data_IF_610812410042
#
_entry.id   IF_610812410042
#
_cell.length_a   1.000
_cell.length_b   1.000
_cell.length_c   1.000
_cell.angle_alpha   90.00
_cell.angle_beta   90.00
_cell.angle_gamma   90.00
#
_symmetry.space_group_name_H-M   'P 1'
#
loop_
_entity.id
_entity.type
_entity.pdbx_description
1 polymer ?
#
# COMPACT_ATOMS: atom_id res chain seq x y z
N UNK A 1 -12.23 5.46 12.15
CA UNK A 1 -12.60 5.09 10.89
C UNK A 1 -11.53 4.62 9.83
N UNK A 2 -11.42 3.14 9.36
CA UNK A 2 -9.96 2.59 8.88
C UNK A 2 -9.70 2.80 7.42
N UNK A 3 -8.62 3.76 6.84
CA UNK A 3 -8.24 3.74 5.30
C UNK A 3 -7.37 3.06 5.54
N UNK A 4 -7.15 2.39 4.11
CA UNK A 4 -5.82 1.66 3.39
C UNK A 4 -5.41 2.37 1.87
N UNK A 5 -4.16 2.56 1.78
CA UNK A 5 -3.96 3.20 1.08
C UNK A 5 -2.67 1.96 0.37
N UNK A 6 -3.13 1.91 -0.95
CA UNK A 6 -2.43 0.78 -1.94
C UNK A 6 -1.88 0.98 -2.98
N UNK A 7 -0.93 0.57 -3.67
CA UNK A 7 0.41 0.89 -4.71
C UNK A 7 0.49 -0.14 -5.12
N UNK A 8 -0.24 -1.49 -5.44
CA UNK A 8 0.08 -2.25 -6.11
C UNK A 8 -0.91 -3.22 -6.57
N UNK A 9 -0.71 -4.69 -6.45
CA UNK A 9 -1.97 -5.59 -6.21
C UNK A 9 -3.14 -5.67 -5.85
N UNK A 10 -3.36 -4.66 -4.84
CA UNK A 10 -4.54 -4.54 -4.14
C UNK A 10 -5.06 -3.26 -4.78
N UNK A 11 -4.60 -2.69 -6.30
CA UNK A 11 -4.88 -1.54 -6.56
C UNK A 11 -6.34 -1.78 -7.34
N UNK A 12 -6.82 -0.91 -7.40
CA UNK A 12 -8.28 -0.83 -8.60
C UNK A 12 -8.55 -1.64 -9.91
N UNK A 13 -7.39 -1.58 -10.44
CA UNK A 13 -7.06 -1.91 -11.73
C UNK A 13 -6.65 -3.37 -11.80
N UNK A 14 -5.72 -3.60 -10.89
CA UNK A 14 -5.56 -5.14 -10.14
C UNK A 14 -6.03 -6.41 -11.17
N UNK A 15 -7.42 -5.97 -10.89
CA UNK A 15 -8.19 -7.61 -10.89
C UNK A 15 -8.20 -8.75 -10.91
N UNK A 16 -7.42 -8.80 -9.28
CA UNK A 16 -6.94 -10.31 -9.31
C UNK A 16 -8.09 -10.55 -7.99
N UNK A 17 -7.70 -12.07 -7.11
CA UNK A 17 -8.97 -12.56 -6.35
C UNK A 17 -8.57 -11.45 -5.14
N UNK A 18 -7.00 -10.82 -4.59
CA UNK A 18 -7.15 -10.13 -3.61
C UNK A 18 -7.64 -8.09 -3.69
N UNK A 19 -7.63 -7.91 -5.03
CA UNK A 19 -8.41 -6.48 -5.18
C UNK A 19 -9.54 -6.74 -5.53
N UNK A 20 -10.24 -7.99 -5.43
CA UNK A 20 -11.42 -7.82 -5.97
C UNK A 20 -12.40 -8.00 -4.40
N UNK A 21 -11.50 -9.09 -3.23
CA UNK A 21 -11.74 -9.23 -2.19
C UNK A 21 -11.92 -7.80 -1.16
N UNK A 22 -10.94 -6.70 -1.61
CA UNK A 22 -10.98 -5.44 -0.96
C UNK A 22 -12.15 -4.87 -1.29
N UNK A 23 -12.44 -4.48 -2.72
CA UNK A 23 -13.52 -3.95 -3.32
C UNK A 23 -15.08 -4.19 -2.91
N UNK A 24 -15.06 -5.95 -2.42
CA UNK A 24 -16.10 -6.21 -1.72
C UNK A 24 -16.39 -5.56 -0.27
N UNK A 25 -15.12 -5.95 0.72
CA UNK A 25 -15.36 -4.92 1.95
C UNK A 25 -15.08 -3.98 2.17
N UNK A 26 -14.88 -2.67 1.16
CA UNK A 26 -14.15 -1.87 1.54
C UNK A 26 -15.19 -0.81 0.20
N UNK A 27 -14.96 0.83 0.73
CA UNK A 27 -15.77 1.76 -0.42
C UNK A 27 -14.48 2.68 -1.41
N UNK A 28 -14.42 2.38 -2.15
CA UNK A 28 -12.92 3.30 -2.94
C UNK A 28 -13.62 4.71 -2.79
N UNK A 29 -12.44 5.56 -2.03
CA UNK A 29 -12.21 7.09 -2.14
C UNK A 29 -11.61 7.85 -3.12
N UNK A 30 -10.52 7.38 -3.41
CA UNK A 30 -9.55 7.95 -4.44
C UNK A 30 -8.76 7.76 -5.20
N UNK A 31 -8.23 8.15 -5.87
CA UNK A 31 -6.69 8.35 -6.19
C UNK A 31 -5.60 9.04 -4.97
N UNK A 32 -5.04 8.85 -4.68
CA UNK A 32 -3.80 9.48 -3.78
C UNK A 32 -2.50 9.50 -3.92
N UNK A 33 -1.40 9.63 -3.45
CA UNK A 33 -0.31 9.60 -2.98
C UNK A 33 0.22 10.02 -1.56
N UNK A 34 1.28 9.24 -1.38
CA UNK A 34 2.05 9.52 0.41
C UNK A 34 3.42 9.67 -0.24
N UNK A 35 4.08 10.12 0.68
CA UNK A 35 5.66 10.35 0.55
C UNK A 35 6.74 9.44 0.71
N UNK A 36 7.20 8.62 -0.18
CA UNK A 36 7.67 7.73 -0.52
C UNK A 36 8.63 7.39 -1.63
N UNK A 37 9.46 6.38 -1.59
CA UNK A 37 9.95 5.37 -2.45
C UNK A 37 9.07 4.65 -3.11
N UNK A 38 9.31 4.32 -4.46
CA UNK A 38 8.57 2.81 -5.16
C UNK A 38 10.01 1.76 -5.44
N UNK A 39 10.06 0.93 -5.39
CA UNK A 39 10.58 -0.15 -6.24
C UNK A 39 10.06 -1.57 -6.97
N UNK A 40 10.67 -2.03 -8.02
CA UNK A 40 10.27 -3.06 -8.32
C UNK A 40 10.95 -4.36 -7.08
N UNK A 41 10.37 -5.66 -7.24
CA UNK A 41 10.22 -6.24 -6.83
C UNK A 41 10.06 -8.24 -7.31
N UNK A 42 10.45 -7.53 -9.10
CA UNK A 42 10.74 -8.79 -9.88
C UNK A 42 9.13 -9.60 -9.78
N UNK A 43 7.94 -8.72 -10.00
CA UNK A 43 6.78 -8.95 -10.17
C UNK A 43 5.72 -8.25 -9.33
N UNK A 44 5.89 -7.32 -8.52
CA UNK A 44 5.29 -6.93 -7.29
C UNK A 44 5.75 -5.81 -6.68
N UNK A 45 5.53 -4.98 -6.44
CA UNK A 45 5.99 -3.64 -5.80
C UNK A 45 6.43 -3.52 -4.50
N UNK A 46 7.45 -3.27 -3.86
CA UNK A 46 7.67 -2.61 -2.83
C UNK A 46 7.75 -1.33 -2.75
N UNK A 47 7.31 -0.43 -1.25
CA UNK A 47 7.12 0.62 -1.21
C UNK A 47 7.60 1.15 -0.18
N UNK A 48 8.38 1.97 0.15
CA UNK A 48 8.53 3.03 1.70
C UNK A 48 8.33 3.76 1.91
N UNK A 49 8.16 4.51 2.62
CA UNK A 49 7.88 6.12 3.44
C UNK A 49 8.81 6.77 3.60
N UNK A 50 8.83 8.21 2.90
CA UNK A 50 9.71 9.30 2.81
C UNK A 50 8.98 10.51 3.90
N UNK A 51 10.52 11.06 4.09
CA UNK A 51 9.72 12.49 4.66
C UNK A 51 10.32 13.58 3.37
N UNK A 52 10.23 13.10 2.44
CA UNK A 52 10.75 13.72 1.30
C UNK A 52 9.43 14.29 0.23
N UNK A 53 9.09 15.50 0.60
CA UNK A 53 7.58 15.83 -0.38
C UNK A 53 7.90 15.64 -2.17
N UNK A 54 9.40 15.36 -2.53
CA UNK A 54 9.54 15.03 -4.14
C UNK A 54 9.65 13.73 -4.41
N UNK A 55 9.55 12.29 -3.31
CA UNK A 55 9.34 11.28 -3.55
C UNK A 55 7.94 11.29 -3.06
N UNK A 56 7.31 10.80 -4.39
CA UNK A 56 5.75 10.10 -4.39
C UNK A 56 5.63 8.78 -4.41
N UNK A 57 4.87 7.61 -4.23
CA UNK A 57 3.89 6.86 -4.60
C UNK A 57 2.52 7.02 -4.69
N UNK A 58 2.01 6.75 -5.60
CA UNK A 58 1.13 6.84 -6.05
C UNK A 58 0.04 5.65 -6.23
N UNK A 59 -1.34 5.81 -5.91
CA UNK A 59 -1.83 4.40 -5.20
C UNK A 59 -3.23 4.87 -5.56
N UNK A 60 -4.03 4.27 -4.75
CA UNK A 60 -5.69 4.12 -4.11
C UNK A 60 -5.85 4.34 -2.59
N UNK A 61 -6.96 4.94 -2.39
CA UNK A 61 -7.44 4.88 -1.28
C UNK A 61 -8.77 4.25 -1.09
N UNK A 62 -8.74 3.52 -0.08
CA UNK A 62 -10.13 2.65 0.30
C UNK A 62 -10.52 3.02 2.10
N UNK A 63 -11.66 3.00 2.27
CA UNK A 63 -12.62 3.03 3.71
C UNK A 63 -12.72 1.58 3.63
N UNK A 64 -12.40 1.04 5.01
CA UNK A 64 -12.32 -0.13 5.16
C UNK A 64 -13.76 -0.65 6.22
N UNK A 65 -14.65 -1.50 5.96
CA UNK A 65 -16.19 -1.31 6.59
C UNK A 65 -15.76 -2.37 7.72
N UNK A 66 -14.91 -3.04 7.48
CA UNK A 66 -14.51 -4.01 9.15
C UNK A 66 -13.48 -4.49 8.94
N UNK A 67 -12.34 -3.61 9.70
CA UNK A 67 -11.53 -2.94 9.77
C UNK A 67 -10.28 -4.70 10.17
N UNK A 68 -11.01 -5.09 11.33
CA UNK A 68 -10.73 -6.36 12.09
C UNK A 68 -10.55 -7.45 10.67
N UNK A 69 -11.99 -8.02 10.22
CA UNK A 69 -11.55 -8.90 9.39
C UNK A 69 -10.94 -8.41 8.35
N UNK A 70 -11.09 -7.22 7.95
CA UNK A 70 -10.45 -7.23 6.49
C UNK A 70 -8.95 -7.06 6.61
N UNK A 71 -8.52 -6.52 7.34
CA UNK A 71 -6.94 -6.73 7.51
C UNK A 71 -5.86 -8.05 8.47
N UNK A 72 -7.08 -8.76 8.68
CA UNK A 72 -6.51 -10.02 8.67
C UNK A 72 -6.34 -10.68 7.41
N UNK A 73 -7.56 -10.80 6.52
CA UNK A 73 -7.18 -11.50 5.15
C UNK A 73 -5.77 -11.06 4.70
N UNK A 74 -5.57 -9.50 4.47
CA UNK A 74 -4.88 -8.91 3.85
C UNK A 74 -3.14 -8.65 4.45
N UNK A 75 -3.29 -8.75 5.89
CA UNK A 75 -1.67 -9.17 6.60
C UNK A 75 -1.67 -11.14 6.09
N UNK A 76 -2.78 -11.38 6.25
CA UNK A 76 -1.81 -13.19 6.43
C UNK A 76 -1.62 -13.17 4.15
N UNK A 77 -2.23 -12.31 3.47
CA UNK A 77 -1.97 -12.29 1.90
C UNK A 77 -0.66 -11.44 1.94
N UNK A 78 -0.33 -10.74 2.84
CA UNK A 78 0.62 -9.75 2.36
C UNK A 78 1.99 -10.70 3.48
N UNK A 79 1.58 -12.01 3.74
CA UNK A 79 2.79 -12.46 5.01
C UNK A 79 3.62 -12.04 5.73
N UNK A 80 2.16 -11.44 6.68
CA UNK A 80 2.35 -11.23 7.92
C UNK A 80 1.49 -11.98 8.77
N UNK A 81 2.69 -12.09 9.88
CA UNK A 81 2.42 -13.33 10.77
C UNK A 81 2.27 -12.95 12.29
N UNK A 82 1.82 -13.46 13.15
CA UNK A 82 2.36 -13.39 14.61
C UNK A 82 3.73 -13.73 15.10
N UNK A 83 4.89 -12.76 15.10
CA UNK A 83 6.20 -12.86 15.46
C UNK A 83 6.59 -11.33 15.15
N UNK A 84 7.88 -12.04 15.45
CA UNK A 84 8.95 -10.52 14.92
C UNK A 84 8.41 -9.82 13.49
N UNK A 85 7.84 -8.71 13.50
CA UNK A 85 7.69 -7.91 12.24
C UNK A 85 9.19 -7.28 11.64
N UNK A 86 10.49 -7.91 11.90
CA UNK A 86 11.62 -7.58 11.00
C UNK A 86 11.68 -8.97 9.76
N UNK A 87 10.85 -10.17 10.96
CA UNK A 87 11.09 -11.17 9.69
C UNK A 87 9.89 -11.13 8.39
N UNK A 88 9.03 -10.12 8.33
CA UNK A 88 7.87 -10.10 7.39
C UNK A 88 8.70 -8.83 6.07
N UNK A 89 8.66 -9.19 4.98
CA UNK A 89 8.81 -8.49 3.89
C UNK A 89 8.09 -7.56 4.07
N UNK A 90 6.90 -7.30 4.50
CA UNK A 90 6.16 -6.35 4.30
C UNK A 90 5.44 -5.95 6.52
N UNK A 91 4.91 -4.67 6.68
CA UNK A 91 5.00 -4.37 7.86
C UNK A 91 4.10 -3.28 7.57
N UNK A 92 2.58 -3.46 8.11
CA UNK A 92 1.59 -2.73 7.84
C UNK A 92 1.72 -1.14 9.15
N UNK A 93 1.98 -0.21 8.78
CA UNK A 93 2.03 0.76 9.12
C UNK A 93 1.18 2.06 8.93
N UNK A 94 0.88 3.46 9.75
CA UNK A 94 0.42 4.29 9.60
C UNK A 94 1.07 5.47 8.46
N UNK A 95 0.74 6.06 8.04
CA UNK A 95 1.23 7.29 6.60
C UNK A 95 -0.14 8.41 6.66
N UNK A 96 0.11 9.61 6.31
CA UNK A 96 -0.71 10.29 5.53
C UNK A 96 -0.52 10.15 4.14
N UNK A 97 -1.87 9.98 3.48
CA UNK A 97 -1.82 10.10 2.44
C UNK A 97 -2.64 11.72 2.01
N UNK A 98 -2.30 11.81 0.40
CA UNK A 98 -2.78 13.28 0.13
C UNK A 98 -3.83 12.91 -1.22
N UNK A 99 -4.73 13.32 -1.03
CA UNK A 99 -5.95 13.01 -1.91
C UNK A 99 -5.69 13.44 -3.37
N UNK A 100 -6.38 13.55 -4.42
CA UNK A 100 -6.29 14.16 -5.63
C UNK A 100 -6.77 15.40 -5.47
N UNK A 101 -7.51 16.20 -4.54
CA UNK A 101 -7.94 17.24 -4.19
C UNK A 101 -7.73 17.87 -3.16
N UNK A 102 -5.88 17.32 -2.84
CA UNK A 102 -5.58 18.06 -1.50
C UNK A 102 -5.28 17.48 0.05
N UNK A 103 -6.78 16.42 -0.14
CA UNK A 103 -7.34 16.24 1.40
C UNK A 103 -6.43 15.50 2.17
N UNK A 104 -5.93 15.17 3.45
CA UNK A 104 -5.24 14.63 3.70
C UNK A 104 -5.65 13.64 4.26
N UNK A 105 -5.53 12.69 4.43
CA UNK A 105 -6.07 10.66 5.19
C UNK A 105 -4.56 9.98 5.73
N UNK A 106 -4.97 9.97 6.93
CA UNK A 106 -4.34 9.09 7.81
C UNK A 106 -4.94 7.89 7.29
N UNK A 107 -3.52 6.79 6.77
CA UNK A 107 -4.41 5.41 6.55
C UNK A 107 -3.14 4.71 7.04
N UNK A 108 -3.68 3.46 6.67
CA UNK A 108 -2.90 2.41 6.72
C UNK A 108 -2.03 2.14 5.47
N UNK A 109 -0.85 1.58 5.40
CA UNK A 109 -0.21 0.99 4.46
C UNK A 109 0.80 0.04 4.74
N UNK A 110 1.11 -1.14 3.77
CA UNK A 110 2.13 -1.96 3.55
C UNK A 110 3.43 -1.90 3.37
N UNK A 111 4.55 -1.39 4.30
CA UNK A 111 5.42 -0.96 4.19
C UNK A 111 6.38 -2.31 3.71
N UNK A 112 6.86 -2.10 2.71
CA UNK A 112 8.71 -2.75 2.71
C UNK A 112 9.43 -3.05 3.40
N UNK A 113 9.72 -3.88 3.91
CA UNK A 113 10.79 -3.98 5.10
C UNK A 113 12.18 -4.66 5.15
N UNK A 114 12.73 -4.75 4.23
CA UNK A 114 13.69 -5.20 4.17
C UNK A 114 15.06 -4.29 3.15
N UNK A 115 16.24 -4.55 2.90
CA UNK A 115 17.30 -3.21 2.34
C UNK A 115 16.32 -3.28 1.35
N UNK A 116 17.01 -2.18 0.79
CA UNK A 116 16.66 -1.68 -0.81
C UNK A 116 17.98 -1.10 -1.77
N UNK A 117 18.91 -1.22 -1.08
CA UNK A 117 20.11 -0.52 -1.81
C UNK A 117 20.25 -1.36 -3.35
N UNK A 118 19.68 -2.91 -3.74
CA UNK A 118 19.62 -3.59 -4.97
C UNK A 118 18.60 -3.52 -5.48
N UNK A 119 17.42 -3.05 -4.90
CA UNK A 119 16.75 -3.02 -5.43
C UNK A 119 16.32 -1.42 -6.73
N UNK A 120 15.49 -2.06 -7.69
CA UNK A 120 15.10 -1.00 -8.99
C UNK A 120 14.28 -0.09 -8.10
N UNK A 121 14.65 1.24 -8.24
CA UNK A 121 13.79 2.33 -7.99
C UNK A 121 12.83 2.26 -9.18
N UNK A 122 11.63 2.85 -8.81
CA UNK A 122 10.64 3.66 -10.24
C UNK A 122 10.43 4.30 -10.01
N UNK A 123 11.64 5.10 -10.30
CA UNK A 123 11.25 6.92 -10.26
C UNK A 123 9.94 7.54 -10.40
N UNK A 124 8.79 7.14 -11.22
CA UNK A 124 7.25 7.89 -11.60
C UNK A 124 6.67 7.49 -10.09
N UNK A 125 6.59 6.54 -9.34
CA UNK A 125 5.86 6.08 -8.05
C UNK A 125 4.74 5.39 -8.80
N UNK A 126 4.68 5.43 -9.82
CA UNK A 126 3.56 4.61 -10.43
C UNK A 126 3.88 3.30 -10.58
N UNK A 127 3.44 2.51 -10.61
CA UNK A 127 3.17 0.80 -10.37
C UNK A 127 2.40 0.81 -11.44
N UNK A 128 2.57 -0.31 -12.74
CA UNK A 128 2.09 -0.03 -13.68
C UNK A 128 1.67 -1.58 -14.53
N UNK A 129 2.59 -2.35 -13.73
CA UNK A 129 2.71 -4.06 -14.16
C UNK A 129 1.50 -4.63 -13.22
N UNK A 130 0.05 -4.55 -13.90
CA UNK A 130 -1.30 -4.75 -12.69
C UNK A 130 -1.75 -5.51 -13.17
#
# INVERSE_FOLDING_TARGET
MDYLFVYGTLMKTANNGMSRFLHAHAEFIGNAHIYGKLYDLEGYPGAVASNNPSERVHGNIFKIKDAQAVFKVLDDYEGIGDGNPNAYEYVRTQVTAFLDDGTKVTTWFYAYNFPTEHLRLIPSGKYSNI
#
